data_IF_761622516532
#
_entry.id   IF_761622516532
#
_cell.length_a   1.000
_cell.length_b   1.000
_cell.length_c   1.000
_cell.angle_alpha   90.00
_cell.angle_beta   90.00
_cell.angle_gamma   90.00
#
_symmetry.space_group_name_H-M   'P 1'
#
loop_
_entity.id
_entity.type
_entity.pdbx_description
1 polymer ?
#
# COMPACT_ATOMS: atom_id res chain seq x y z
N UNK A 1 6.97 28.65 19.38
CA UNK A 1 5.90 28.10 19.21
C UNK A 1 5.41 27.40 17.86
N UNK A 2 5.98 27.27 16.49
CA UNK A 2 6.22 26.42 15.87
C UNK A 2 6.74 24.96 15.65
N UNK A 3 7.96 24.94 17.47
CA UNK A 3 8.98 23.99 16.83
C UNK A 3 7.96 22.72 18.22
N UNK A 4 6.92 23.32 18.90
CA UNK A 4 6.05 22.98 20.08
C UNK A 4 5.09 22.06 19.03
N UNK A 5 4.27 22.46 17.87
CA UNK A 5 3.17 22.35 17.29
C UNK A 5 3.90 21.08 16.00
N UNK A 6 5.29 21.26 15.78
CA UNK A 6 5.90 20.01 14.88
C UNK A 6 6.38 18.83 16.19
N UNK A 7 6.64 19.07 16.56
CA UNK A 7 6.41 17.85 17.53
C UNK A 7 5.02 17.08 18.28
N UNK A 8 4.74 18.08 18.64
CA UNK A 8 3.20 17.52 18.40
C UNK A 8 2.33 16.89 17.17
N UNK A 9 2.60 17.43 16.25
CA UNK A 9 2.16 16.97 15.15
C UNK A 9 2.51 14.94 14.67
N UNK A 10 4.24 15.20 15.05
CA UNK A 10 4.77 13.49 14.49
C UNK A 10 4.85 13.12 15.75
N UNK A 11 3.72 13.06 17.00
CA UNK A 11 3.69 12.11 17.68
C UNK A 11 1.99 11.41 17.66
N UNK A 12 1.45 12.35 16.59
CA UNK A 12 0.11 11.87 16.48
C UNK A 12 -0.08 11.12 15.63
N UNK A 13 1.28 10.86 14.37
CA UNK A 13 1.04 10.04 13.47
C UNK A 13 1.53 8.94 13.67
N UNK A 14 1.55 8.22 15.01
CA UNK A 14 1.64 7.13 15.49
C UNK A 14 0.39 6.67 16.10
N UNK A 15 -0.43 7.39 16.33
CA UNK A 15 -1.35 6.46 17.21
C UNK A 15 -2.37 5.49 16.27
N UNK A 16 -2.00 4.99 15.03
CA UNK A 16 -2.36 3.93 14.49
C UNK A 16 -1.44 2.76 14.82
N UNK A 17 -0.57 2.50 15.44
CA UNK A 17 -0.10 1.18 16.40
C UNK A 17 -0.40 0.41 17.36
N UNK A 18 -1.89 -0.22 17.11
CA UNK A 18 -2.29 -0.92 17.80
C UNK A 18 -2.44 -2.12 17.72
N UNK A 19 -2.22 -3.22 18.64
CA UNK A 19 -2.16 -4.88 18.74
C UNK A 19 -3.73 -5.81 18.54
N UNK A 20 -4.15 -5.66 17.42
CA UNK A 20 -5.93 -6.02 17.29
C UNK A 20 -5.73 -7.48 17.43
N UNK A 21 -6.69 -8.02 17.87
CA UNK A 21 -6.99 -9.34 18.08
C UNK A 21 -7.25 -10.26 16.63
N UNK A 22 -6.71 -11.15 16.30
CA UNK A 22 -6.86 -11.81 14.89
C UNK A 22 -8.43 -11.56 14.20
N UNK A 23 -9.25 -11.86 14.92
CA UNK A 23 -10.90 -11.95 14.56
C UNK A 23 -11.20 -10.55 13.90
N UNK A 24 -10.90 -9.44 14.70
CA UNK A 24 -11.10 -8.17 14.95
C UNK A 24 -10.67 -7.51 13.14
N UNK A 25 -9.74 -8.30 12.82
CA UNK A 25 -9.22 -7.78 11.13
C UNK A 25 -10.34 -8.64 10.15
N UNK A 26 -11.04 -9.62 10.46
CA UNK A 26 -12.13 -10.24 9.14
C UNK A 26 -12.82 -9.78 8.81
N UNK A 27 -13.05 -8.05 8.44
CA UNK A 27 -13.85 -6.80 8.14
C UNK A 27 -12.87 -6.24 7.12
N UNK A 28 -11.38 -6.33 7.19
CA UNK A 28 -10.21 -5.71 6.29
C UNK A 28 -9.70 -7.05 5.35
N UNK A 29 -10.32 -8.20 5.39
CA UNK A 29 -9.91 -9.30 5.45
C UNK A 29 -10.67 -10.13 4.85
N UNK A 30 -11.95 -9.97 4.25
CA UNK A 30 -13.28 -10.40 3.53
C UNK A 30 -12.48 -11.01 2.25
N UNK A 31 -12.64 -12.21 1.75
CA UNK A 31 -12.42 -12.95 0.71
C UNK A 31 -12.74 -12.16 -0.37
N UNK A 32 -14.01 -11.39 -0.52
CA UNK A 32 -14.67 -10.66 -1.97
C UNK A 32 -13.61 -9.73 -1.98
N UNK A 33 -12.58 -9.10 -1.35
CA UNK A 33 -11.76 -8.08 -1.39
C UNK A 33 -10.25 -8.70 -1.76
N UNK A 34 -10.34 -9.95 -2.24
CA UNK A 34 -8.82 -10.52 -2.47
C UNK A 34 -8.55 -10.09 -4.20
N UNK A 35 -7.87 -9.25 -4.39
CA UNK A 35 -7.49 -9.21 -6.03
C UNK A 35 -7.13 -10.14 -6.54
N UNK A 36 -6.82 -10.82 -6.56
CA UNK A 36 -5.51 -11.68 -6.76
C UNK A 36 -6.65 -13.57 -6.58
N UNK A 37 -7.76 -13.36 -6.58
CA UNK A 37 -8.76 -14.51 -6.23
C UNK A 37 -8.68 -15.27 -7.74
N UNK A 38 -8.64 -14.75 -8.60
CA UNK A 38 -8.62 -16.08 -10.17
C UNK A 38 -7.15 -15.28 -10.50
N UNK A 39 -5.50 -16.03 -10.00
CA UNK A 39 -4.42 -15.67 -10.89
C UNK A 39 -4.38 -15.05 -12.42
N UNK A 40 -5.01 -16.04 -13.27
CA UNK A 40 -5.12 -15.79 -14.68
C UNK A 40 -5.16 -14.04 -15.30
N UNK A 41 -6.67 -13.66 -14.32
CA UNK A 41 -7.25 -12.36 -14.34
C UNK A 41 -6.30 -11.24 -13.62
N UNK A 42 -5.90 -11.77 -12.18
CA UNK A 42 -4.85 -10.54 -11.92
C UNK A 42 -3.62 -10.66 -12.61
N UNK A 43 -2.79 -11.48 -13.58
CA UNK A 43 -1.84 -11.54 -14.34
C UNK A 43 -2.22 -10.50 -15.55
N UNK A 44 -3.15 -10.44 -16.06
CA UNK A 44 -3.86 -9.80 -17.00
C UNK A 44 -3.90 -8.76 -16.79
N UNK A 45 -4.52 -8.08 -15.47
CA UNK A 45 -4.80 -6.60 -15.12
C UNK A 45 -3.68 -5.92 -14.83
N UNK A 46 -2.20 -6.80 -14.05
CA UNK A 46 -1.15 -6.36 -13.56
C UNK A 46 -0.56 -5.71 -15.19
N UNK A 47 -0.48 -6.74 -16.08
CA UNK A 47 0.17 -6.47 -17.27
C UNK A 47 -0.83 -5.35 -18.20
N UNK A 48 -1.62 -4.68 -18.32
CA UNK A 48 -1.91 -3.64 -18.18
C UNK A 48 -2.03 -2.47 -17.87
N UNK A 49 -1.56 -3.03 -16.21
CA UNK A 49 -1.67 -1.82 -15.39
C UNK A 49 0.10 -1.19 -15.57
N UNK A 50 0.99 -2.10 -15.72
CA UNK A 50 2.37 -1.76 -15.96
C UNK A 50 2.53 -1.40 -17.26
N UNK A 51 2.03 -1.49 -17.85
CA UNK A 51 1.91 -0.99 -19.64
C UNK A 51 1.31 0.40 -19.90
N UNK A 52 0.68 0.31 -18.34
CA UNK A 52 0.33 2.12 -18.74
C UNK A 52 0.85 3.13 -17.41
N UNK A 53 1.56 2.27 -16.33
CA UNK A 53 2.07 3.13 -15.14
C UNK A 53 3.43 2.69 -14.59
N UNK A 54 4.53 2.14 -16.00
CA UNK A 54 5.59 1.58 -15.88
C UNK A 54 6.77 2.47 -16.14
N UNK A 55 6.18 3.96 -15.70
CA UNK A 55 7.00 4.80 -15.21
C UNK A 55 6.84 5.10 -13.56
N UNK A 56 6.18 4.69 -13.06
CA UNK A 56 5.78 4.75 -11.16
C UNK A 56 6.32 3.15 -10.99
N UNK A 57 6.81 2.24 -11.41
CA UNK A 57 6.87 1.15 -11.02
C UNK A 57 5.82 -0.02 -10.73
N UNK A 58 5.33 -0.71 -11.70
CA UNK A 58 4.36 -1.37 -11.56
C UNK A 58 4.31 -2.45 -10.36
N UNK A 59 3.27 -3.34 -10.68
CA UNK A 59 3.18 -4.64 -9.33
C UNK A 59 4.03 -5.54 -9.24
N UNK A 60 5.74 -5.70 -9.70
CA UNK A 60 6.67 -6.30 -9.46
C UNK A 60 7.51 -5.50 -9.76
N UNK A 61 7.92 -4.04 -10.49
CA UNK A 61 9.29 -3.68 -10.11
C UNK A 61 9.61 -3.49 -9.28
N UNK A 62 10.95 -2.71 -8.72
CA UNK A 62 11.78 -2.42 -8.22
C UNK A 62 11.90 -0.73 -8.07
N UNK A 63 11.59 0.42 -8.62
CA UNK A 63 11.49 1.48 -8.77
C UNK A 63 10.87 2.37 -9.50
N UNK A 64 9.83 3.26 -8.88
CA UNK A 64 9.39 4.53 -8.75
C UNK A 64 9.86 5.29 -8.31
N UNK A 65 11.32 5.24 -8.41
CA UNK A 65 12.15 6.43 -8.26
C UNK A 65 13.15 6.95 -9.29
N UNK A 66 13.31 8.09 -9.28
CA UNK A 66 13.87 8.75 -10.58
C UNK A 66 15.43 8.41 -10.91
N UNK A 67 15.70 7.00 -12.01
CA UNK A 67 15.71 5.55 -12.40
C UNK A 67 17.79 6.33 -12.77
N UNK A 68 18.36 6.58 -11.34
CA UNK A 68 19.97 6.72 -11.51
C UNK A 68 20.19 6.01 -10.50
N UNK A 69 20.83 5.00 -11.18
CA UNK A 69 21.92 4.13 -10.75
C UNK A 69 23.10 5.18 -10.73
#
# INVERSE_FOLDING_TARGET
>A
MWRAALITAWVVSFAGCVRVAPYQRGHLADPTMDVSHENAEASFRAHVHDSREGATGGYGSSGGGCGCN
#
